data_IF_447335463379
#
_entry.id   IF_447335463379
#
_cell.length_a   1.000
_cell.length_b   1.000
_cell.length_c   1.000
_cell.angle_alpha   90.00
_cell.angle_beta   90.00
_cell.angle_gamma   90.00
#
_symmetry.space_group_name_H-M   'P 1'
#
loop_
_entity.id
_entity.type
_entity.pdbx_description
1 polymer ?
#
# COMPACT_ATOMS: atom_id res chain seq x y z
N UNK A 1 25.59 -36.25 34.84
CA UNK A 1 25.04 -35.49 35.22
C UNK A 1 24.94 -34.93 35.12
N UNK A 2 24.52 -35.14 34.65
CA UNK A 2 24.36 -33.69 34.45
C UNK A 2 24.51 -32.86 34.25
N UNK A 3 23.98 -32.84 34.68
CA UNK A 3 24.89 -31.52 35.00
C UNK A 3 25.27 -30.93 33.89
N UNK A 4 25.19 -31.00 33.12
CA UNK A 4 25.35 -30.60 32.24
C UNK A 4 24.51 -29.97 30.98
N UNK A 5 23.66 -30.60 31.30
CA UNK A 5 23.01 -30.64 30.55
C UNK A 5 22.38 -29.32 30.47
N UNK A 6 22.08 -28.77 31.78
CA UNK A 6 21.66 -27.87 31.70
C UNK A 6 22.01 -26.47 31.10
N UNK A 7 23.14 -26.50 30.59
CA UNK A 7 23.18 -25.75 30.29
C UNK A 7 23.41 -25.08 28.92
N UNK A 8 23.65 -26.39 28.49
CA UNK A 8 23.03 -26.06 26.71
C UNK A 8 21.98 -25.39 26.51
N UNK A 9 20.99 -25.88 27.17
CA UNK A 9 19.53 -25.72 27.26
C UNK A 9 19.25 -24.24 26.91
N UNK A 10 20.20 -23.76 28.17
CA UNK A 10 19.86 -22.19 27.96
C UNK A 10 20.21 -21.24 26.68
N UNK A 11 21.66 -21.93 26.06
CA UNK A 11 21.56 -21.05 24.95
C UNK A 11 20.41 -21.21 23.72
N UNK A 12 19.72 -22.49 24.05
CA UNK A 12 19.21 -22.48 22.89
C UNK A 12 17.69 -21.33 22.68
N UNK A 13 17.34 -21.22 24.04
CA UNK A 13 16.43 -20.04 24.36
C UNK A 13 17.04 -18.65 23.77
N UNK A 14 17.82 -17.99 23.91
CA UNK A 14 18.31 -16.97 23.73
C UNK A 14 18.06 -16.99 22.12
N UNK A 15 18.39 -17.42 21.26
CA UNK A 15 18.17 -17.26 19.91
C UNK A 15 17.05 -16.99 19.52
N UNK A 16 16.20 -17.42 20.20
CA UNK A 16 14.65 -17.65 19.30
C UNK A 16 14.64 -15.72 19.55
N UNK A 17 14.55 -15.20 20.50
CA UNK A 17 14.32 -14.06 20.49
C UNK A 17 14.71 -13.04 19.30
N UNK A 18 15.47 -12.93 19.54
CA UNK A 18 16.36 -12.23 18.35
C UNK A 18 15.69 -12.06 17.16
N UNK A 19 15.43 -13.03 16.49
CA UNK A 19 14.63 -13.16 15.33
C UNK A 19 13.19 -12.96 15.37
N UNK A 20 12.64 -12.56 16.19
CA UNK A 20 11.84 -12.37 16.48
C UNK A 20 11.71 -10.84 16.02
N UNK A 21 12.37 -10.60 16.72
CA UNK A 21 12.86 -8.96 16.67
C UNK A 21 12.91 -8.02 15.23
N UNK A 22 13.73 -8.84 14.33
CA UNK A 22 13.95 -8.47 12.93
C UNK A 22 12.69 -8.32 12.22
N UNK A 23 11.67 -9.26 12.18
CA UNK A 23 11.15 -9.16 11.64
C UNK A 23 9.99 -8.05 11.39
N UNK A 24 9.54 -7.59 12.24
CA UNK A 24 8.38 -6.66 12.47
C UNK A 24 8.82 -5.13 12.09
N UNK A 25 9.66 -5.05 12.37
CA UNK A 25 10.13 -4.04 11.04
C UNK A 25 10.04 -3.99 9.99
N UNK A 26 10.18 -5.00 9.00
CA UNK A 26 10.45 -4.65 8.05
C UNK A 26 8.92 -4.19 7.41
N UNK A 27 8.06 -5.21 8.03
CA UNK A 27 7.00 -4.79 7.37
C UNK A 27 6.41 -3.55 7.38
N UNK A 28 6.50 -3.10 8.34
CA UNK A 28 5.90 -1.42 8.38
C UNK A 28 5.81 -0.61 7.36
N UNK A 29 7.50 -0.56 7.06
CA UNK A 29 7.87 0.51 5.83
C UNK A 29 7.49 -0.20 4.50
N UNK A 30 7.37 -1.73 4.59
CA UNK A 30 6.39 -1.59 3.47
C UNK A 30 5.31 -0.93 2.89
N UNK A 31 4.66 -0.68 3.56
CA UNK A 31 2.95 -0.45 4.04
C UNK A 31 3.24 1.11 3.77
N UNK A 32 3.81 1.36 3.23
CA UNK A 32 4.19 2.84 3.13
C UNK A 32 3.18 3.28 2.09
N UNK A 33 2.39 4.39 2.46
CA UNK A 33 1.40 4.93 0.61
C UNK A 33 2.41 6.04 -0.35
N UNK A 34 2.64 5.73 -0.95
CA UNK A 34 3.40 6.85 -1.82
C UNK A 34 2.63 8.44 -1.93
N UNK A 35 2.95 9.10 -2.59
CA UNK A 35 2.51 10.47 -3.22
C UNK A 35 3.06 10.98 -4.55
N UNK A 36 2.09 11.20 -5.05
CA UNK A 36 2.52 12.26 -6.47
C UNK A 36 2.96 13.08 -6.60
N UNK A 37 3.17 13.77 -5.15
CA UNK A 37 4.03 15.31 -5.43
C UNK A 37 3.50 16.07 -5.56
N UNK A 38 2.72 16.22 -6.47
CA UNK A 38 1.70 17.15 -7.06
C UNK A 38 0.14 17.11 -6.97
N UNK A 39 -0.57 17.89 -7.27
CA UNK A 39 -1.94 18.04 -7.22
C UNK A 39 -2.21 17.27 -8.86
N UNK A 40 -3.08 16.34 -8.73
CA UNK A 40 -3.43 15.93 -10.13
C UNK A 40 -4.98 16.84 -11.09
N UNK A 41 -5.62 17.83 -10.38
CA UNK A 41 -6.19 18.90 -10.80
C UNK A 41 -5.54 20.18 -10.51
N UNK A 42 -6.41 21.44 -10.83
CA UNK A 42 -6.02 22.03 -10.84
C UNK A 42 -7.94 22.68 -10.42
N UNK A 43 -8.84 22.27 -10.90
CA UNK A 43 -10.55 22.34 -10.41
C UNK A 43 -10.96 22.09 -9.57
N UNK A 44 -12.18 23.18 -9.17
CA UNK A 44 -12.43 22.82 -7.96
C UNK A 44 -13.08 21.55 -7.35
N UNK A 45 -13.19 21.18 -6.39
CA UNK A 45 -13.53 20.08 -5.81
C UNK A 45 -14.87 20.12 -6.54
N UNK A 46 -15.61 20.89 -6.41
CA UNK A 46 -17.21 21.04 -7.13
C UNK A 46 -17.22 20.25 -8.31
N UNK A 47 -15.89 20.12 -9.11
CA UNK A 47 -16.24 19.35 -10.75
C UNK A 47 -15.45 17.94 -10.51
N UNK A 48 -15.28 17.61 -9.17
CA UNK A 48 -14.66 15.93 -8.95
C UNK A 48 -15.71 15.01 -9.14
N UNK A 49 -15.27 14.14 -9.46
CA UNK A 49 -16.31 12.58 -9.73
C UNK A 49 -16.49 12.39 -8.37
N UNK A 50 -17.61 11.24 -7.84
CA UNK A 50 -17.44 10.71 -6.98
C UNK A 50 -16.36 9.58 -7.03
N UNK A 51 -16.06 9.19 -5.47
CA UNK A 51 -15.02 7.85 -5.61
C UNK A 51 -15.46 6.80 -5.87
N UNK A 52 -16.66 6.57 -5.85
CA UNK A 52 -17.23 5.33 -6.47
C UNK A 52 -16.85 5.24 -8.41
N UNK A 53 -17.72 6.88 -9.20
CA UNK A 53 -17.54 7.27 -10.59
C UNK A 53 -15.82 6.96 -11.00
N UNK A 54 -14.70 7.33 -9.95
CA UNK A 54 -13.23 7.21 -10.20
C UNK A 54 -13.10 5.61 -10.55
N UNK A 55 -13.88 4.86 -9.31
CA UNK A 55 -13.35 3.54 -9.04
C UNK A 55 -14.10 3.05 -10.56
N UNK A 56 -14.69 2.98 -11.12
CA UNK A 56 -15.49 2.56 -12.36
C UNK A 56 -14.88 2.50 -13.30
N UNK A 57 -13.77 4.04 -13.32
CA UNK A 57 -13.39 4.80 -15.00
C UNK A 57 -12.15 3.67 -14.66
N UNK A 58 -11.36 3.64 -13.56
CA UNK A 58 -10.30 2.23 -13.34
C UNK A 58 -10.38 1.36 -13.44
N UNK A 59 -11.63 0.74 -13.01
CA UNK A 59 -11.58 -0.62 -13.57
C UNK A 59 -12.11 -1.52 -14.58
N UNK A 60 -12.87 0.02 -15.58
CA UNK A 60 -12.87 -0.45 -16.96
C UNK A 60 -11.87 -0.33 -17.74
N UNK A 61 -10.35 0.55 -17.06
CA UNK A 61 -9.30 0.37 -17.84
C UNK A 61 -8.71 -1.37 -17.68
N UNK A 62 -9.55 -1.76 -16.52
CA UNK A 62 -8.42 -3.35 -16.64
C UNK A 62 -7.82 -3.63 -15.28
N UNK A 63 -8.67 -2.23 -14.53
CA UNK A 63 -7.97 -2.73 -12.90
C UNK A 63 -8.83 -3.13 -11.94
N UNK A 64 -8.16 -4.11 -11.16
CA UNK A 64 -9.64 -4.14 -9.99
C UNK A 64 -9.20 -3.17 -8.61
N UNK A 65 -9.63 -2.59 -7.95
CA UNK A 65 -10.10 -1.64 -7.45
C UNK A 65 -9.75 -2.52 -5.97
N UNK A 66 -8.82 -2.26 -5.04
CA UNK A 66 -9.38 -2.63 -3.61
C UNK A 66 -9.31 -1.80 -2.66
N UNK A 67 -8.83 -0.34 -2.63
CA UNK A 67 -9.31 0.76 -2.04
C UNK A 67 -9.16 1.74 -2.71
N UNK A 68 -10.05 2.91 -2.20
CA UNK A 68 -10.28 4.30 -3.27
C UNK A 68 -10.07 5.66 -2.14
N UNK A 69 -9.78 6.67 -2.02
CA UNK A 69 -9.85 8.15 -1.82
C UNK A 69 -9.27 8.79 -2.31
N UNK A 70 -9.54 10.26 -2.00
CA UNK A 70 -9.48 11.41 -2.22
C UNK A 70 -8.53 12.28 -1.12
N UNK A 71 -7.46 12.50 -1.94
CA UNK A 71 -6.31 13.37 -1.09
C UNK A 71 -5.58 13.92 -2.13
N UNK A 72 -5.14 15.27 -1.74
CA UNK A 72 -4.24 16.21 -2.45
C UNK A 72 -4.80 16.71 -3.44
N UNK A 73 -5.82 16.62 -4.17
CA UNK A 73 -6.50 17.10 -5.49
C UNK A 73 -6.58 15.95 -6.01
N UNK A 74 -6.05 14.35 -5.94
CA UNK A 74 -5.82 13.28 -6.59
C UNK A 74 -7.00 12.26 -6.10
N UNK A 75 -7.38 11.37 -6.88
CA UNK A 75 -8.12 9.84 -6.41
C UNK A 75 -6.39 9.10 -6.32
N UNK A 76 -6.51 8.48 -4.98
CA UNK A 76 -5.96 7.46 -5.29
C UNK A 76 -6.07 5.98 -5.11
N UNK A 77 -5.81 5.38 -6.05
CA UNK A 77 -6.43 3.88 -5.67
C UNK A 77 -5.35 2.99 -5.43
N UNK A 78 -5.71 2.71 -4.77
CA UNK A 78 -4.75 1.24 -4.35
C UNK A 78 -5.57 -0.19 -5.25
N UNK A 79 -4.86 -0.94 -6.00
CA UNK A 79 -5.57 -1.86 -7.19
C UNK A 79 -4.59 -2.84 -7.76
N UNK A 80 -4.87 -3.90 -8.10
CA UNK A 80 -4.22 -4.90 -8.90
C UNK A 80 -4.64 -4.62 -10.23
N UNK A 81 -3.46 -4.95 -10.66
CA UNK A 81 -3.71 -4.67 -12.26
C UNK A 81 -3.96 -6.12 -13.29
N UNK A 82 -3.96 -6.36 -14.50
CA UNK A 82 -5.07 -7.91 -14.98
C UNK A 82 -3.78 -8.85 -14.52
N UNK A 83 -2.39 -8.74 -14.34
CA UNK A 83 -2.18 -9.71 -14.03
C UNK A 83 -1.32 -9.96 -12.44
N UNK A 84 -2.66 -9.50 -11.52
CA UNK A 84 -2.52 -9.65 -10.07
C UNK A 84 -1.56 -8.71 -9.57
N UNK A 85 -0.98 -8.18 -10.51
CA UNK A 85 0.33 -7.22 -9.55
C UNK A 85 -0.51 -5.60 -8.96
N UNK A 86 0.30 -5.42 -7.08
CA UNK A 86 -0.25 -4.44 -6.46
C UNK A 86 0.22 -3.12 -7.36
N UNK A 87 -0.75 -1.98 -7.34
CA UNK A 87 -0.44 -0.63 -7.88
C UNK A 87 -1.16 -0.01 -7.25
N UNK A 88 0.08 1.13 -7.01
CA UNK A 88 -1.44 2.99 -6.39
C UNK A 88 -0.79 3.37 -7.38
N UNK A 89 -2.10 4.01 -8.04
CA UNK A 89 -3.03 5.15 -8.87
C UNK A 89 -3.37 6.09 -8.09
N UNK A 90 -2.90 7.17 -9.36
CA UNK A 90 -3.36 8.55 -9.10
C UNK A 90 -3.71 9.14 -10.50
N UNK A 91 -5.26 9.99 -9.74
CA UNK A 91 -6.00 9.59 -10.91
C UNK A 91 -6.28 10.78 -11.28
N UNK A 92 -6.74 12.28 -11.99
CA UNK A 92 -7.68 13.28 -11.79
C UNK A 92 -9.00 13.32 -11.35
N UNK A 93 -9.44 13.40 -10.73
CA UNK A 93 -11.09 13.54 -9.81
C UNK A 93 -11.77 14.35 -11.10
N UNK A 94 -11.45 14.78 -12.28
CA UNK A 94 -12.30 15.58 -12.86
C UNK A 94 -12.66 14.38 -14.12
N UNK A 95 -11.78 13.38 -13.73
CA UNK A 95 -12.16 12.78 -15.43
C UNK A 95 -11.70 11.15 -15.18
N UNK A 96 -11.10 10.75 -14.14
CA UNK A 96 -10.76 9.85 -13.83
C UNK A 96 -9.11 9.44 -14.77
N UNK A 97 -8.99 9.86 -15.47
CA UNK A 97 -7.40 9.64 -16.17
C UNK A 97 -6.36 9.02 -15.24
N UNK A 98 -5.54 8.16 -15.43
CA UNK A 98 -4.65 8.16 -14.42
C UNK A 98 -3.55 8.78 -15.04
N UNK A 99 -2.30 9.64 -13.84
CA UNK A 99 -1.62 10.18 -13.95
C UNK A 99 -0.38 10.20 -13.44
N UNK A 100 -0.40 9.11 -12.42
CA UNK A 100 0.39 8.60 -12.21
C UNK A 100 0.69 7.50 -11.30
N UNK A 101 1.87 6.71 -11.38
CA UNK A 101 1.60 5.06 -10.57
C UNK A 101 2.76 4.80 -10.12
N UNK A 102 2.66 4.26 -8.53
CA UNK A 102 4.16 3.42 -8.12
C UNK A 102 3.55 2.05 -7.83
#
# INVERSE_FOLDING_TARGET
MSGDRPKEIIMRKLILLSSAAAILVTGAVAAQAGSLGRPCTSAAQSQWLSIEALQSKVEAQGYKVQKAKLKNACGELYALDKNGGRVELFVDPTNGNIVGQL
#
